data_IF_305857735118
#
_entry.id   IF_305857735118
#
_cell.length_a   1.000
_cell.length_b   1.000
_cell.length_c   1.000
_cell.angle_alpha   90.00
_cell.angle_beta   90.00
_cell.angle_gamma   90.00
#
_symmetry.space_group_name_H-M   'P 1'
#
loop_
_entity.id
_entity.type
_entity.pdbx_description
1 polymer ?
#
# COMPACT_ATOMS: atom_id res chain seq x y z
N UNK A 1 1.06 14.38 -2.32
CA UNK A 1 0.26 12.98 -2.80
C UNK A 1 0.11 13.16 -3.74
N UNK A 2 0.22 11.80 -4.44
CA UNK A 2 -0.40 11.63 -6.03
C UNK A 2 -2.15 11.77 -5.64
N UNK A 3 -2.80 12.58 -6.27
CA UNK A 3 -4.20 12.52 -5.91
C UNK A 3 -4.61 11.13 -7.44
N UNK A 4 -5.75 10.12 -6.80
CA UNK A 4 -5.97 9.25 -7.33
C UNK A 4 -7.12 10.22 -8.58
N UNK A 5 -7.32 9.21 -9.74
CA UNK A 5 -8.47 9.66 -10.62
C UNK A 5 -9.62 9.05 -10.54
N UNK A 6 -10.77 8.90 -11.51
CA UNK A 6 -12.02 8.39 -11.24
C UNK A 6 -11.39 6.90 -12.21
N UNK A 7 -10.51 6.95 -13.10
CA UNK A 7 -10.47 6.10 -14.47
C UNK A 7 -9.59 5.21 -13.43
N UNK A 8 -8.50 5.69 -12.21
CA UNK A 8 -7.22 4.82 -11.52
C UNK A 8 -8.48 3.54 -11.06
N UNK A 9 -9.82 3.72 -10.24
CA UNK A 9 -10.76 3.25 -8.95
C UNK A 9 -11.67 2.70 -9.96
N UNK A 10 -12.12 3.06 -11.33
CA UNK A 10 -13.72 2.73 -11.78
C UNK A 10 -13.61 0.07 -12.00
N UNK A 11 -12.34 0.39 -12.06
CA UNK A 11 -12.45 -1.26 -12.35
C UNK A 11 -12.64 -2.00 -10.93
N UNK A 12 -11.52 -1.69 -9.96
CA UNK A 12 -11.19 -2.36 -8.66
C UNK A 12 -12.69 -3.20 -8.19
N UNK A 13 -13.30 -2.65 -7.89
CA UNK A 13 -14.56 -3.27 -7.46
C UNK A 13 -15.03 -4.50 -8.07
N UNK A 14 -15.00 -4.25 -9.35
CA UNK A 14 -15.21 -5.80 -10.50
C UNK A 14 -14.40 -6.59 -10.57
N UNK A 15 -12.97 -6.43 -9.78
CA UNK A 15 -11.80 -7.44 -9.99
C UNK A 15 -11.29 -7.56 -9.21
N UNK A 16 -11.37 -7.27 -7.87
CA UNK A 16 -11.04 -7.58 -6.98
C UNK A 16 -11.06 -9.52 -6.57
N UNK A 17 -11.71 -10.40 -7.19
CA UNK A 17 -11.76 -11.50 -6.94
C UNK A 17 -10.41 -12.17 -7.72
N UNK A 18 -10.23 -11.48 -9.07
CA UNK A 18 -9.15 -11.73 -10.28
C UNK A 18 -8.33 -11.39 -9.50
N UNK A 19 -7.86 -10.25 -9.36
CA UNK A 19 -6.63 -9.44 -8.94
C UNK A 19 -5.97 -10.26 -7.31
N UNK A 20 -7.47 -11.08 -6.51
CA UNK A 20 -6.77 -11.96 -4.97
C UNK A 20 -5.71 -12.99 -5.64
N UNK A 21 -6.54 -13.41 -7.11
CA UNK A 21 -6.14 -14.91 -7.59
C UNK A 21 -4.99 -14.42 -8.25
N UNK A 22 -4.60 -13.24 -9.11
CA UNK A 22 -3.11 -12.99 -9.23
C UNK A 22 -2.29 -12.66 -8.13
N UNK A 23 -2.53 -12.33 -6.91
CA UNK A 23 -2.19 -12.25 -5.70
C UNK A 23 -1.45 -13.75 -5.26
N UNK A 24 -2.16 -14.38 -5.19
CA UNK A 24 -2.22 -15.76 -4.52
C UNK A 24 -1.41 -16.20 -5.57
N UNK A 25 -0.95 -16.40 -7.05
CA UNK A 25 -0.46 -16.61 -7.86
C UNK A 25 1.43 -16.41 -7.93
N UNK A 26 1.07 -14.83 -7.28
CA UNK A 26 2.50 -14.54 -7.52
C UNK A 26 3.25 -14.31 -6.19
N UNK A 27 2.26 -14.15 -5.37
CA UNK A 27 2.86 -13.84 -3.95
C UNK A 27 3.14 -14.96 -2.96
N UNK A 28 1.58 -16.05 -3.71
CA UNK A 28 1.38 -16.76 -2.59
C UNK A 28 0.83 -16.67 -1.55
N UNK A 29 -0.26 -15.57 -1.84
CA UNK A 29 -1.12 -15.02 -0.73
C UNK A 29 -2.20 -14.49 -1.12
N UNK A 30 -3.37 -14.17 -0.70
CA UNK A 30 -4.87 -13.21 -1.13
C UNK A 30 -3.90 -11.55 -0.35
N UNK A 31 -4.87 -10.76 -1.14
CA UNK A 31 -4.82 -9.62 0.18
C UNK A 31 -4.67 -9.73 1.24
N UNK A 32 -5.85 -10.29 1.85
CA UNK A 32 -5.98 -10.50 3.44
C UNK A 32 -4.45 -11.15 4.10
N UNK A 33 -4.05 -12.05 3.44
CA UNK A 33 -2.56 -12.60 3.33
C UNK A 33 -1.66 -12.05 3.72
N UNK A 34 -1.83 -10.69 2.66
CA UNK A 34 -0.69 -9.94 2.59
C UNK A 34 -0.60 -9.08 3.99
N UNK A 35 -2.10 -8.48 3.99
CA UNK A 35 -2.25 -7.19 4.94
C UNK A 35 -1.76 -7.93 6.17
N UNK A 36 -1.91 -9.22 6.48
CA UNK A 36 -1.96 -10.10 7.90
C UNK A 36 -0.43 -10.07 8.41
N UNK A 37 0.11 -10.37 6.99
CA UNK A 37 1.81 -11.00 7.06
C UNK A 37 2.41 -9.12 7.64
N UNK A 38 1.99 -7.92 6.87
CA UNK A 38 2.35 -6.84 7.02
C UNK A 38 2.30 -6.60 8.27
N UNK A 39 1.44 -6.68 8.84
CA UNK A 39 1.32 -6.39 10.38
C UNK A 39 1.98 -7.23 11.37
N UNK A 40 3.03 -8.44 11.02
CA UNK A 40 2.96 -9.66 11.70
C UNK A 40 1.82 -10.41 12.34
N UNK A 41 0.30 -10.61 11.87
CA UNK A 41 -0.23 -11.40 12.24
C UNK A 41 -0.58 -12.54 11.03
N UNK A 42 -1.66 -13.39 11.48
CA UNK A 42 -1.93 -14.27 10.55
C UNK A 42 -3.53 -13.89 10.30
N UNK A 43 -4.28 -14.08 9.20
CA UNK A 43 -5.83 -13.73 8.99
C UNK A 43 -6.64 -14.46 10.13
N UNK A 44 -6.12 -15.43 10.44
CA UNK A 44 -7.46 -16.32 11.67
C UNK A 44 -7.19 -15.09 12.83
N UNK A 45 -6.22 -15.19 13.45
CA UNK A 45 -5.77 -14.12 14.69
C UNK A 45 -6.53 -13.06 14.37
N UNK A 46 -6.56 -12.16 12.85
CA UNK A 46 -7.47 -10.69 12.90
C UNK A 46 -8.72 -11.29 12.97
N UNK A 47 -9.52 -12.12 12.14
CA UNK A 47 -11.00 -12.35 11.72
C UNK A 47 -11.59 -13.26 13.17
N UNK A 48 -10.69 -13.77 14.17
CA UNK A 48 -11.81 -14.25 15.37
C UNK A 48 -11.84 -13.09 16.34
N UNK A 49 -10.73 -11.83 16.37
CA UNK A 49 -10.54 -10.81 17.44
C UNK A 49 -11.42 -9.94 17.13
N UNK A 50 -12.06 -9.68 16.05
CA UNK A 50 -12.90 -8.83 15.01
C UNK A 50 -13.48 -8.86 14.00
N UNK A 51 -14.24 -9.93 13.91
CA UNK A 51 -15.37 -10.23 12.96
C UNK A 51 -16.50 -9.00 13.50
N UNK A 52 -16.93 -8.39 14.53
CA UNK A 52 -17.83 -7.60 15.40
C UNK A 52 -17.55 -6.47 14.07
N UNK A 53 -16.92 -6.08 14.24
CA UNK A 53 -16.25 -4.81 13.55
C UNK A 53 -16.77 -4.09 12.45
N UNK A 54 -17.44 -2.82 12.39
CA UNK A 54 -17.83 -2.50 11.28
C UNK A 54 -17.20 -1.40 11.10
N UNK A 55 -17.21 -0.94 9.88
CA UNK A 55 -16.59 0.28 9.59
C UNK A 55 -17.13 1.22 8.45
N UNK A 56 -16.74 2.35 8.76
CA UNK A 56 -17.28 3.56 7.85
C UNK A 56 -16.74 4.15 6.68
N UNK A 57 -17.10 4.72 5.89
CA UNK A 57 -16.14 5.41 4.69
C UNK A 57 -16.84 6.65 4.54
N UNK A 58 -16.47 8.03 5.01
CA UNK A 58 -16.92 8.90 5.02
C UNK A 58 -16.74 9.91 3.70
N UNK A 59 -17.60 10.12 2.75
CA UNK A 59 -17.06 10.97 2.18
C UNK A 59 -16.06 12.58 2.07
N UNK A 60 -15.41 13.14 1.84
CA UNK A 60 -14.63 14.13 2.30
C UNK A 60 -14.95 15.30 1.18
N UNK A 61 -14.99 16.26 1.21
CA UNK A 61 -15.81 17.80 0.36
C UNK A 61 -14.56 18.67 0.17
N UNK A 62 -13.53 18.74 1.19
CA UNK A 62 -12.57 19.72 1.64
C UNK A 62 -11.72 19.05 0.23
N UNK A 63 -10.97 20.55 -0.27
CA UNK A 63 -9.72 20.64 -1.17
C UNK A 63 -10.60 20.70 -2.32
N UNK A 64 -9.94 19.78 -3.19
CA UNK A 64 -10.60 19.54 -4.87
C UNK A 64 -11.72 18.61 -4.67
N UNK A 65 -11.90 18.33 -3.06
CA UNK A 65 -13.75 17.66 -3.52
C UNK A 65 -13.50 15.87 -3.83
N UNK A 66 -14.96 15.51 -3.72
CA UNK A 66 -15.42 14.22 -3.93
C UNK A 66 -14.62 13.32 -5.35
N UNK A 67 -13.51 12.74 -5.05
CA UNK A 67 -13.36 11.48 -5.99
C UNK A 67 -14.57 10.37 -6.39
N UNK A 68 -15.30 10.75 -7.23
CA UNK A 68 -16.89 9.66 -7.57
C UNK A 68 -15.92 8.19 -7.34
N UNK A 69 -17.20 7.65 -7.00
CA UNK A 69 -16.78 6.28 -6.31
C UNK A 69 -15.73 5.89 -5.78
N UNK A 70 -14.90 6.64 -5.03
CA UNK A 70 -13.79 6.70 -4.04
C UNK A 70 -14.28 5.53 -2.92
N UNK A 71 -15.08 6.62 -2.15
CA UNK A 71 -15.73 5.95 -0.77
C UNK A 71 -16.80 4.55 -1.13
N UNK A 72 -17.18 4.44 -2.35
CA UNK A 72 -17.72 3.20 -2.48
C UNK A 72 -16.77 2.20 -2.94
N UNK A 73 -15.41 2.33 -3.69
CA UNK A 73 -14.10 1.42 -3.71
C UNK A 73 -14.03 1.24 -2.66
N UNK A 74 -13.69 1.65 -1.73
CA UNK A 74 -12.92 1.44 -0.57
C UNK A 74 -13.94 0.71 0.82
N UNK A 75 -15.40 0.94 0.34
CA UNK A 75 -15.96 0.50 1.23
C UNK A 75 -15.95 -1.41 0.20
N UNK A 76 -16.00 -1.46 -1.03
CA UNK A 76 -15.78 -2.64 -1.43
C UNK A 76 -14.92 -3.23 -1.19
N UNK A 77 -13.34 -2.67 -1.17
CA UNK A 77 -12.02 -3.54 -1.03
C UNK A 77 -12.70 -4.03 0.91
N UNK A 78 -13.36 -3.07 1.71
CA UNK A 78 -13.18 -3.65 3.38
C UNK A 78 -14.39 -4.73 3.29
N UNK A 79 -15.53 -4.84 2.40
CA UNK A 79 -16.58 -6.03 2.51
C UNK A 79 -15.98 -7.14 1.68
N UNK A 80 -14.92 -7.13 0.57
CA UNK A 80 -14.28 -8.48 0.03
C UNK A 80 -13.36 -9.01 1.61
N UNK A 81 -12.53 -7.77 2.07
CA UNK A 81 -11.71 -8.33 3.09
C UNK A 81 -12.47 -9.07 4.11
N UNK A 82 -13.83 -9.25 4.55
CA UNK A 82 -14.47 -9.75 5.32
C UNK A 82 -15.27 -9.04 6.23
N UNK A 83 -14.89 -7.79 6.17
CA UNK A 83 -15.58 -6.74 7.43
C UNK A 83 -16.90 -5.99 6.87
N UNK A 84 -18.09 -6.15 7.88
CA UNK A 84 -19.08 -5.06 7.14
C UNK A 84 -18.59 -3.59 7.13
N UNK A 85 -19.22 -3.15 6.33
CA UNK A 85 -18.79 -1.26 6.15
C UNK A 85 -20.32 -0.81 5.35
N UNK A 86 -20.08 0.25 5.45
CA UNK A 86 -21.35 1.30 4.55
C UNK A 86 -20.37 2.89 4.67
N UNK A 87 -20.81 3.45 3.39
CA UNK A 87 -20.26 4.90 2.88
C UNK A 87 -21.86 5.39 3.81
N UNK A 88 -21.01 6.75 4.53
CA UNK A 88 -22.49 7.83 4.68
C UNK A 88 -23.24 8.19 3.79
N UNK A 89 -24.24 9.09 4.11
CA UNK A 89 -25.19 9.62 3.53
C UNK A 89 -24.82 11.18 3.46
N UNK A 90 -24.05 11.62 4.23
CA UNK A 90 -23.23 12.92 4.48
C UNK A 90 -22.26 12.75 4.50
N UNK A 91 -21.29 14.06 3.68
CA UNK A 91 -19.80 13.88 4.04
C UNK A 91 -19.61 14.85 5.14
N UNK A 92 -18.01 14.89 5.14
CA UNK A 92 -17.44 15.64 6.45
C UNK A 92 -17.44 15.74 7.61
N UNK A 93 -18.37 16.29 8.25
CA UNK A 93 -18.02 16.49 10.05
C UNK A 93 -19.91 15.57 9.97
N UNK A 94 -20.64 16.15 8.78
CA UNK A 94 -21.97 15.13 9.10
C UNK A 94 -21.55 13.75 9.11
N UNK A 95 -20.98 12.87 7.76
CA UNK A 95 -20.61 12.07 7.62
C UNK A 95 -20.15 11.44 8.88
N UNK A 96 -18.83 12.13 9.42
CA UNK A 96 -18.18 11.76 10.50
C UNK A 96 -19.32 10.93 11.33
N UNK A 97 -20.64 12.26 12.18
CA UNK A 97 -21.26 12.21 12.98
C UNK A 97 -22.54 10.76 12.85
N UNK A 98 -22.64 10.59 11.38
CA UNK A 98 -23.25 9.69 10.99
C UNK A 98 -22.80 8.33 11.69
N UNK A 99 -21.01 8.26 10.84
CA UNK A 99 -20.36 6.93 11.35
C UNK A 99 -20.86 6.27 12.68
N UNK A 100 -19.83 7.50 13.19
CA UNK A 100 -20.44 7.51 14.98
C UNK A 100 -21.67 6.97 15.75
N UNK A 101 -22.88 7.82 15.44
CA UNK A 101 -23.86 7.19 15.49
C UNK A 101 -24.34 6.09 15.23
N UNK A 102 -24.22 5.57 13.80
CA UNK A 102 -24.19 4.24 13.30
C UNK A 102 -23.42 3.31 13.74
N UNK A 103 -22.47 3.56 14.92
CA UNK A 103 -22.10 2.40 15.84
C UNK A 103 -20.41 2.35 14.63
N UNK A 104 -20.21 2.66 13.73
CA UNK A 104 -18.51 2.75 13.21
C UNK A 104 -17.59 2.81 14.32
N UNK A 105 -16.81 1.43 14.21
CA UNK A 105 -15.40 1.36 15.16
C UNK A 105 -14.71 1.77 14.56
N UNK A 106 -14.05 1.15 13.19
CA UNK A 106 -13.14 2.19 12.19
C UNK A 106 -14.08 3.30 10.93
N UNK A 107 -13.23 4.26 11.15
CA UNK A 107 -13.50 5.44 9.94
C UNK A 107 -12.48 5.91 9.00
N UNK A 108 -12.69 5.67 7.80
CA UNK A 108 -12.31 5.55 6.65
C UNK A 108 -12.78 7.06 6.03
N UNK A 109 -11.55 8.02 6.32
CA UNK A 109 -11.82 9.44 6.10
C UNK A 109 -10.56 10.00 5.28
N UNK A 110 -10.55 10.71 3.89
CA UNK A 110 -9.38 11.00 2.94
C UNK A 110 -9.53 12.33 2.23
N UNK A 111 -8.79 13.30 2.16
CA UNK A 111 -8.55 14.78 1.77
C UNK A 111 -7.59 14.63 1.09
N UNK A 112 -7.35 15.93 0.46
CA UNK A 112 -5.91 15.74 -0.31
C UNK A 112 -4.64 15.38 -0.25
N UNK A 113 -4.54 15.55 1.37
CA UNK A 113 -3.18 15.43 2.12
C UNK A 113 -2.94 14.43 2.98
N UNK A 114 -4.29 13.61 3.59
CA UNK A 114 -4.21 12.43 4.09
C UNK A 114 -5.26 11.90 3.81
N UNK A 115 -5.25 10.31 4.04
CA UNK A 115 -6.38 9.34 3.71
C UNK A 115 -5.60 8.86 4.50
N UNK A 116 -6.62 8.34 5.69
CA UNK A 116 -6.45 7.62 7.33
C UNK A 116 -7.84 6.83 7.82
N UNK A 117 -7.34 5.67 8.16
CA UNK A 117 -8.25 4.90 9.13
C UNK A 117 -8.13 5.05 10.26
N UNK A 118 -9.50 5.70 11.07
CA UNK A 118 -9.56 6.18 12.63
C UNK A 118 -10.29 4.82 13.02
N UNK A 119 -9.52 4.12 14.27
CA UNK A 119 -10.06 3.37 14.84
C UNK A 119 -10.61 3.66 16.73
N UNK A 120 -12.01 3.94 16.49
CA UNK A 120 -12.81 5.42 17.75
C UNK A 120 -12.76 4.38 18.60
N UNK A 121 -12.73 2.94 18.88
CA UNK A 121 -12.38 2.26 20.64
C UNK A 121 -11.13 2.32 21.22
N UNK A 122 -10.23 2.02 19.87
CA UNK A 122 -9.14 1.86 20.46
C UNK A 122 -8.10 3.46 20.59
N UNK A 123 -8.64 4.48 19.79
CA UNK A 123 -8.33 6.19 19.73
C UNK A 123 -6.95 5.69 19.34
N UNK A 124 -7.03 4.62 17.96
CA UNK A 124 -5.74 4.60 16.93
C UNK A 124 -6.15 5.02 15.50
N UNK A 125 -4.84 5.87 14.81
CA UNK A 125 -5.01 6.01 13.76
C UNK A 125 -3.66 5.43 12.73
N UNK A 126 -4.72 5.15 11.47
CA UNK A 126 -3.75 4.45 10.25
C UNK A 126 -3.27 5.45 9.27
N UNK A 127 -2.15 5.83 9.48
CA UNK A 127 -1.94 6.69 7.47
C UNK A 127 -1.66 6.01 6.37
N UNK A 128 -2.46 6.03 5.08
CA UNK A 128 -2.71 5.43 3.94
C UNK A 128 -1.08 5.59 3.39
N UNK A 129 -0.22 6.49 3.60
CA UNK A 129 0.73 6.13 3.08
C UNK A 129 1.91 5.45 3.49
N UNK A 130 2.38 5.30 4.84
CA UNK A 130 2.61 4.18 5.75
C UNK A 130 2.11 3.13 5.61
N UNK A 131 0.76 2.53 5.64
CA UNK A 131 0.34 1.49 5.78
C UNK A 131 0.13 1.12 4.39
N UNK A 132 0.20 1.53 2.79
CA UNK A 132 0.68 1.51 1.67
C UNK A 132 1.97 0.35 1.57
N UNK A 133 2.95 1.45 2.20
CA UNK A 133 4.42 0.95 2.19
C UNK A 133 4.76 -0.33 2.67
N UNK A 134 4.21 -0.79 3.84
CA UNK A 134 4.39 -1.93 4.81
C UNK A 134 3.30 -2.85 3.68
N UNK A 135 2.27 -2.66 3.39
CA UNK A 135 1.66 -3.55 2.46
C UNK A 135 2.36 -4.16 1.19
N UNK A 136 3.13 -3.53 0.54
CA UNK A 136 4.09 -3.59 -0.35
C UNK A 136 5.59 -4.32 -0.30
N UNK A 137 6.06 -3.71 0.88
CA UNK A 137 7.05 -4.23 1.59
C UNK A 137 6.62 -5.58 2.06
N UNK A 138 5.27 -6.15 2.47
CA UNK A 138 5.10 -7.15 2.72
C UNK A 138 4.87 -8.26 1.49
N UNK A 139 3.97 -7.94 -0.03
CA UNK A 139 4.03 -8.33 -0.77
C UNK A 139 5.65 -8.87 -1.50
N UNK A 140 6.41 -7.53 -1.33
CA UNK A 140 7.79 -8.18 -1.50
C UNK A 140 8.73 -9.20 -0.91
N UNK A 141 8.20 -9.01 0.24
CA UNK A 141 9.25 -10.05 1.14
C UNK A 141 8.39 -11.49 1.02
N UNK A 142 7.16 -11.80 0.34
CA UNK A 142 6.28 -12.84 0.25
C UNK A 142 6.59 -13.27 -1.08
N UNK A 143 6.88 -12.33 -2.46
CA UNK A 143 7.42 -13.17 -3.46
C UNK A 143 8.36 -13.28 -3.72
N UNK A 144 9.31 -13.03 -2.43
CA UNK A 144 10.95 -12.92 -2.85
C UNK A 144 11.18 -14.27 -1.84
N UNK A 145 10.32 -14.92 -1.23
CA UNK A 145 10.24 -15.80 -0.02
C UNK A 145 10.96 -15.89 0.61
N UNK A 146 11.03 -14.28 0.99
CA UNK A 146 11.88 -13.66 2.42
C UNK A 146 13.19 -12.74 1.74
N UNK A 147 12.83 -11.68 2.93
CA UNK A 147 14.22 -10.39 2.22
C UNK A 147 15.33 -10.69 3.44
N UNK A 148 15.33 -11.44 4.11
CA UNK A 148 16.39 -11.43 5.69
C UNK A 148 17.41 -11.44 4.74
N UNK A 149 18.49 -10.82 4.81
CA UNK A 149 19.81 -10.56 4.24
C UNK A 149 19.93 -10.48 2.54
N UNK A 150 19.27 -10.15 1.98
CA UNK A 150 18.92 -9.55 0.54
C UNK A 150 18.88 -8.01 0.73
N UNK A 151 19.84 -7.26 -0.49
CA UNK A 151 19.39 -6.09 -1.07
C UNK A 151 18.39 -5.70 -1.59
N UNK A 152 17.53 -5.17 -1.20
CA UNK A 152 16.12 -4.31 -1.99
C UNK A 152 16.68 -2.78 -1.95
N UNK A 153 16.08 -2.50 -3.65
CA UNK A 153 16.18 -1.09 -3.91
C UNK A 153 14.62 -0.50 -3.74
N UNK A 154 14.63 0.69 -2.61
CA UNK A 154 13.88 1.48 -2.89
C UNK A 154 13.81 2.59 -3.33
N UNK A 155 12.81 3.21 -4.10
CA UNK A 155 12.66 4.35 -4.87
C UNK A 155 11.43 5.44 -4.62
N UNK A 156 11.74 5.75 -3.98
CA UNK A 156 10.96 7.30 -3.20
C UNK A 156 11.06 7.00 -1.98
N UNK A 157 11.55 8.42 -0.81
CA UNK A 157 11.33 8.17 0.30
C UNK A 157 10.37 9.04 0.91
N UNK A 158 9.24 9.42 0.26
CA UNK A 158 7.80 9.84 0.90
C UNK A 158 7.46 8.98 1.63
N UNK A 159 6.18 9.24 2.36
CA UNK A 159 5.40 8.70 3.17
C UNK A 159 5.06 6.80 2.80
N UNK A 160 4.77 6.56 1.82
CA UNK A 160 5.23 5.10 1.06
C UNK A 160 6.41 4.46 1.29
N UNK A 161 7.23 5.40 0.66
CA UNK A 161 8.71 4.57 1.26
C UNK A 161 9.20 4.24 2.95
N UNK A 162 8.82 5.56 3.25
CA UNK A 162 9.11 5.48 4.91
C UNK A 162 8.29 3.84 5.25
N UNK A 163 6.71 4.20 5.07
CA UNK A 163 6.34 2.28 5.56
C UNK A 163 7.01 1.52 5.02
N UNK A 164 7.43 1.31 3.65
CA UNK A 164 8.21 -0.10 3.10
C UNK A 164 9.37 -0.19 3.69
N UNK A 165 10.32 1.08 3.93
CA UNK A 165 11.35 0.74 4.45
C UNK A 165 11.74 0.40 5.90
N UNK A 166 10.72 0.88 6.55
CA UNK A 166 10.43 0.37 7.99
C UNK A 166 10.11 -0.88 8.08
N UNK A 167 8.69 -1.62 7.07
CA UNK A 167 8.74 -3.01 7.16
C UNK A 167 9.75 -3.69 6.97
N UNK A 168 10.75 -3.55 6.06
CA UNK A 168 11.66 -4.51 5.02
C UNK A 168 13.22 -4.32 5.94
N UNK A 169 13.86 -3.25 6.42
CA UNK A 169 14.66 -3.22 7.70
C UNK A 169 14.07 -4.42 9.03
N UNK A 170 12.65 -4.07 9.26
CA UNK A 170 12.38 -5.21 10.42
C UNK A 170 12.35 -6.67 10.02
N UNK A 171 12.42 -6.99 8.91
CA UNK A 171 12.61 -8.27 8.81
C UNK A 171 14.10 -8.54 7.91
N UNK A 172 15.05 -7.87 8.32
CA UNK A 172 16.43 -7.76 7.87
C UNK A 172 16.95 -7.53 6.77
N UNK A 173 16.21 -7.13 5.87
CA UNK A 173 17.02 -6.12 4.70
C UNK A 173 17.75 -5.32 4.81
N UNK A 174 18.94 -5.74 3.62
CA UNK A 174 19.27 -4.45 3.38
C UNK A 174 18.64 -3.21 2.20
N UNK A 175 18.11 -2.24 2.76
CA UNK A 175 17.71 -1.22 2.33
C UNK A 175 18.60 -0.40 1.68
N UNK A 176 18.02 -0.30 0.02
CA UNK A 176 19.21 0.69 -0.82
C UNK A 176 17.98 1.78 -1.15
N UNK A 177 18.35 3.08 -0.67
CA UNK A 177 16.69 3.97 -0.78
C UNK A 177 17.51 4.98 -2.13
N UNK A 178 17.02 5.09 -2.77
CA UNK A 178 16.86 6.31 -4.04
C UNK A 178 15.86 7.26 -3.88
N UNK A 179 16.18 8.30 -3.49
CA UNK A 179 15.14 9.21 -3.64
C UNK A 179 15.73 11.24 -4.90
N UNK A 180 15.34 11.25 -5.62
CA UNK A 180 15.43 12.14 -6.68
C UNK A 180 15.75 13.55 -5.98
N UNK A 181 15.62 14.17 -4.19
CA UNK A 181 15.81 14.68 -3.16
C UNK A 181 16.45 13.55 -2.21
N UNK A 182 18.05 13.81 -2.49
CA UNK A 182 18.51 12.69 -1.31
C UNK A 182 18.46 13.54 0.37
N UNK A 183 18.18 15.01 0.34
CA UNK A 183 17.65 14.97 1.81
C UNK A 183 16.62 14.30 2.37
N UNK A 184 15.55 13.58 1.33
CA UNK A 184 14.44 12.76 2.17
C UNK A 184 15.16 11.42 1.89
N UNK A 185 16.12 10.87 1.37
CA UNK A 185 16.61 9.49 1.56
C UNK A 185 17.78 9.60 2.64
N UNK A 186 18.52 10.62 3.00
CA UNK A 186 19.17 10.71 4.08
C UNK A 186 18.26 10.93 5.13
N UNK A 187 17.32 11.61 5.56
CA UNK A 187 16.41 11.50 6.33
C UNK A 187 16.02 10.25 7.07
N UNK A 188 15.22 9.41 5.97
CA UNK A 188 15.04 8.49 6.25
C UNK A 188 15.76 7.09 6.90
N UNK A 189 16.80 7.54 6.13
CA UNK A 189 18.23 6.32 6.54
C UNK A 189 18.26 6.83 7.96
N UNK A 190 18.48 8.14 8.28
CA UNK A 190 18.84 8.65 9.85
C UNK A 190 17.62 8.06 10.81
N UNK A 191 16.50 7.29 10.35
CA UNK A 191 15.69 7.03 11.62
C UNK A 191 15.71 5.50 12.35
N UNK A 192 16.85 5.47 11.64
CA UNK A 192 17.29 4.52 12.84
C UNK A 192 17.37 3.02 12.27
N UNK A 193 17.39 2.29 11.23
CA UNK A 193 17.26 1.30 10.83
C UNK A 193 18.41 1.05 9.53
N UNK A 194 18.26 -0.18 9.18
CA UNK A 194 19.57 -0.96 8.49
C UNK A 194 19.12 -0.10 6.80
N UNK A 195 19.97 1.02 6.86
CA UNK A 195 19.63 0.93 5.29
C UNK A 195 21.18 1.69 4.51
N UNK A 196 21.28 2.20 3.36
CA UNK A 196 22.43 2.75 2.85
C UNK A 196 21.48 3.63 1.51
N UNK A 197 21.89 4.99 1.39
CA UNK A 197 21.36 6.06 0.24
C UNK A 197 22.05 5.43 -1.10
N UNK A 198 21.16 5.49 -1.69
CA UNK A 198 22.30 5.04 -3.37
C UNK A 198 21.90 6.62 -4.39
N UNK A 199 23.23 7.49 -4.89
CA UNK A 199 23.00 8.45 -5.51
C UNK A 199 22.68 8.42 -7.24
N UNK A 200 23.44 6.78 -7.66
CA UNK A 200 23.07 6.58 -9.06
C UNK A 200 22.22 5.68 -8.96
N UNK A 201 20.67 6.23 -9.61
CA UNK A 201 19.74 4.89 -10.02
C UNK A 201 19.62 3.66 -10.69
N UNK A 202 20.69 4.12 -11.88
CA UNK A 202 21.10 3.28 -13.11
C UNK A 202 22.03 1.71 -12.58
N UNK A 203 22.94 2.55 -11.53
CA UNK A 203 24.03 1.38 -10.85
C UNK A 203 23.37 0.59 -9.73
N UNK A 204 22.20 0.97 -9.00
CA UNK A 204 21.30 0.40 -8.02
C UNK A 204 20.31 -0.54 -8.70
N UNK A 205 19.85 -0.04 -9.92
CA UNK A 205 18.53 -1.62 -10.53
C UNK A 205 19.68 -2.33 -11.36
N UNK A 206 21.10 -2.16 -11.43
CA UNK A 206 21.81 -3.21 -12.24
C UNK A 206 22.40 -4.06 -11.07
N UNK A 207 22.37 -3.61 -10.15
CA UNK A 207 22.36 -4.01 -8.93
C UNK A 207 21.71 -4.82 -7.81
N UNK A 208 20.38 -4.47 -7.87
CA UNK A 208 19.40 -5.07 -7.37
C UNK A 208 18.54 -5.55 -8.10
N UNK A 209 17.93 -6.95 -7.69
CA UNK A 209 16.72 -7.74 -8.56
C UNK A 209 15.42 -7.35 -7.72
N UNK A 210 15.88 -7.22 -6.24
CA UNK A 210 13.94 -6.45 -5.43
C UNK A 210 13.89 -5.41 -5.74
N UNK A 211 12.98 -4.66 -6.15
CA UNK A 211 12.47 -2.91 -6.39
C UNK A 211 11.37 -3.32 -5.63
N UNK A 212 11.27 -1.77 -4.97
CA UNK A 212 10.40 -1.27 -4.46
C UNK A 212 10.05 0.27 -5.10
N UNK A 213 9.27 0.37 -5.91
CA UNK A 213 9.10 1.43 -6.63
C UNK A 213 7.83 2.36 -5.87
N UNK A 214 7.67 3.47 -4.80
CA UNK A 214 6.78 4.18 -4.19
C UNK A 214 7.11 6.00 -4.68
N UNK A 215 7.20 5.73 -6.39
CA UNK A 215 7.63 7.55 -6.73
C UNK A 215 6.51 7.28 -7.64
N UNK A 216 5.71 8.83 -7.73
CA UNK A 216 4.98 9.00 -8.94
C UNK A 216 5.28 9.64 -10.56
N UNK A 217 6.15 8.51 -10.66
CA UNK A 217 7.31 8.86 -12.39
C UNK A 217 6.93 7.47 -13.05
N UNK A 218 6.71 7.68 -14.51
CA UNK A 218 6.61 6.54 -15.07
C UNK A 218 7.69 6.43 -16.01
N UNK A 219 7.82 5.39 -16.37
CA UNK A 219 9.16 5.05 -17.40
C UNK A 219 10.94 4.66 -16.61
N UNK A 220 10.77 5.08 -15.57
CA UNK A 220 11.96 5.18 -15.01
C UNK A 220 12.39 3.87 -14.78
N UNK A 221 12.54 2.64 -14.66
CA UNK A 221 12.94 1.37 -15.15
C UNK A 221 12.40 1.02 -16.05
N UNK A 222 13.55 1.24 -16.83
CA UNK A 222 13.75 0.33 -18.50
C UNK A 222 14.21 -1.17 -18.82
N UNK A 223 14.16 -1.67 -19.71
CA UNK A 223 14.19 -2.93 -20.04
C UNK A 223 15.39 -3.21 -19.67
N UNK A 224 16.71 -2.54 -19.77
CA UNK A 224 18.23 -3.12 -19.52
C UNK A 224 18.38 -3.58 -18.02
N UNK A 225 17.44 -3.07 -17.29
CA UNK A 225 17.08 -3.46 -15.89
C UNK A 225 16.60 -4.73 -15.43
N UNK A 226 15.86 -5.17 -16.59
CA UNK A 226 14.87 -6.35 -16.03
C UNK A 226 15.58 -8.22 -16.22
N UNK A 227 15.72 -8.45 -15.43
CA UNK A 227 16.20 -9.95 -15.36
C UNK A 227 15.14 -11.10 -15.48
N UNK A 228 15.80 -12.29 -14.65
CA UNK A 228 14.58 -13.50 -14.61
C UNK A 228 14.53 -13.31 -13.17
N UNK A 229 15.36 -12.52 -12.57
CA UNK A 229 15.22 -12.74 -11.01
C UNK A 229 14.73 -11.50 -10.60
N UNK A 230 14.36 -10.22 -11.24
CA UNK A 230 13.73 -9.10 -11.09
C UNK A 230 12.32 -8.89 -10.48
N UNK A 231 12.37 -8.76 -9.42
CA UNK A 231 10.59 -8.48 -9.07
C UNK A 231 10.71 -7.44 -8.53
N UNK A 232 9.46 -6.72 -8.51
CA UNK A 232 8.86 -5.48 -8.56
C UNK A 232 7.86 -5.65 -8.03
N UNK A 233 7.69 -4.57 -6.61
CA UNK A 233 6.43 -4.25 -5.95
C UNK A 233 6.30 -2.69 -6.04
N UNK A 234 5.15 -2.06 -6.86
CA UNK A 234 4.87 -0.51 -7.27
C UNK A 234 3.70 0.18 -6.94
N UNK A 235 3.71 0.78 -6.02
CA UNK A 235 2.10 1.43 -4.87
C UNK A 235 2.32 2.93 -6.20
N UNK A 236 3.52 3.13 -6.76
CA UNK A 236 3.66 4.46 -7.49
C UNK A 236 2.35 4.22 -8.57
N UNK A 237 1.61 5.62 -8.68
CA UNK A 237 0.83 6.16 -9.94
C UNK A 237 1.33 7.29 -10.56
N UNK A 238 2.12 7.40 -11.83
CA UNK A 238 1.89 5.84 -12.90
C UNK A 238 2.90 5.35 -12.59
N UNK A 239 2.67 4.19 -13.06
CA UNK A 239 3.82 2.89 -12.94
C UNK A 239 4.76 3.69 -13.85
N UNK A 240 6.16 3.21 -12.45
CA UNK A 240 7.65 3.22 -13.15
C UNK A 240 8.35 2.48 -13.87
N UNK A 241 7.40 1.13 -13.94
CA UNK A 241 8.23 0.20 -14.84
C UNK A 241 7.66 0.64 -16.46
N UNK A 242 8.30 0.80 -17.67
CA UNK A 242 8.02 1.17 -18.69
C UNK A 242 7.26 -0.10 -19.52
N UNK A 243 6.03 0.25 -20.26
CA UNK A 243 5.11 -0.61 -21.00
C UNK A 243 5.42 -2.14 -21.05
N UNK A 244 6.64 -1.67 -22.03
CA UNK A 244 7.16 -3.02 -22.52
C UNK A 244 7.97 -3.87 -21.62
N UNK A 245 8.08 -3.78 -20.69
CA UNK A 245 8.87 -4.62 -19.57
C UNK A 245 7.61 -5.68 -18.40
N UNK A 246 6.02 -4.59 -18.86
CA UNK A 246 5.49 -5.61 -18.10
C UNK A 246 5.37 -6.79 -18.19
N UNK A 247 4.95 -7.67 -19.80
CA UNK A 247 4.79 -8.78 -20.24
C UNK A 247 5.87 -9.16 -19.40
N UNK A 248 7.01 -9.14 -19.62
CA UNK A 248 8.50 -9.78 -19.20
C UNK A 248 8.41 -10.18 -17.39
N UNK A 249 8.17 -9.04 -16.61
CA UNK A 249 7.52 -9.25 -15.04
C UNK A 249 6.51 -9.15 -14.54
N UNK A 250 5.24 -10.20 -15.78
CA UNK A 250 4.33 -10.14 -15.15
C UNK A 250 3.80 -11.08 -13.69
N UNK A 251 4.70 -12.18 -13.32
CA UNK A 251 4.43 -13.53 -12.59
C UNK A 251 4.83 -12.55 -11.97
N UNK A 252 5.95 -11.64 -11.83
CA UNK A 252 6.70 -10.90 -10.56
C UNK A 252 6.97 -9.90 -10.02
N UNK A 253 5.17 -9.09 -10.86
CA UNK A 253 5.28 -7.24 -10.78
C UNK A 253 4.00 -7.05 -9.78
N UNK A 254 3.55 -6.66 -8.72
CA UNK A 254 2.64 -6.47 -7.55
C UNK A 254 2.61 -4.95 -7.91
N UNK A 255 1.67 -4.28 -8.39
CA UNK A 255 0.86 -3.32 -8.49
C UNK A 255 -0.78 -3.50 -8.49
N UNK A 256 -0.87 -2.08 -7.93
CA UNK A 256 -2.57 -1.38 -7.25
C UNK A 256 -2.62 -0.24 -7.36
N UNK A 257 -4.00 0.27 -7.39
CA UNK A 257 -4.15 1.97 -7.03
C UNK A 257 -4.87 2.01 -5.35
N UNK A 258 -5.25 1.13 -5.49
CA UNK A 258 -5.71 1.31 -3.46
C UNK A 258 -5.82 0.09 -2.73
N UNK A 259 -6.14 -0.98 -3.20
CA UNK A 259 -6.24 -2.59 -3.10
C UNK A 259 -5.43 -3.13 -1.28
N UNK A 260 -4.28 -3.03 -1.72
CA UNK A 260 -3.02 -3.31 -0.79
C UNK A 260 -2.97 -2.09 0.31
N UNK A 261 -3.20 -0.68 -0.17
CA UNK A 261 -3.36 -0.25 1.00
C UNK A 261 -4.50 -0.14 1.93
N UNK A 262 -5.86 -0.14 1.59
CA UNK A 262 -6.69 -0.22 2.28
C UNK A 262 -6.80 -1.35 2.79
N UNK A 263 -6.92 -2.61 2.74
CA UNK A 263 -6.61 -3.85 3.05
C UNK A 263 -5.58 -4.09 4.43
N UNK A 264 -4.26 -3.27 4.16
CA UNK A 264 -3.44 -2.83 5.27
C UNK A 264 -4.03 -1.86 6.39
N UNK A 265 -4.64 -0.85 5.89
CA UNK A 265 -4.63 -0.15 6.93
C UNK A 265 -5.81 -0.58 7.74
N UNK A 266 -7.17 -1.35 7.26
CA UNK A 266 -8.24 -2.02 7.64
C UNK A 266 -7.45 -2.91 9.35
N UNK A 267 -6.73 -3.92 8.28
CA UNK A 267 -6.42 -5.18 9.34
C UNK A 267 -5.56 -4.25 10.50
N UNK A 268 -4.78 -3.10 10.21
CA UNK A 268 -3.74 -2.42 11.08
C UNK A 268 -4.42 -1.70 11.90
N UNK A 269 -5.63 -0.93 11.71
CA UNK A 269 -6.74 -0.15 12.51
C UNK A 269 -7.47 -1.31 13.30
N UNK A 270 -7.95 -2.23 12.77
CA UNK A 270 -8.59 -3.38 13.52
C UNK A 270 -7.90 -3.99 15.36
N UNK A 271 -6.07 -4.16 14.77
CA UNK A 271 -5.05 -4.82 15.52
C UNK A 271 -4.65 -3.94 16.74
#
# INVERSE_FOLDING_TARGET
MTRLREDDIVNISSQLKEYDNQLLLKVGKTLAGIAAHAIGRTEKEIYISHEDIVAAVVPMSCGEGIINGFSQTVQKIIEFMGFASFVTGSSDVGGLAEAVSRGAKVIFLGDDDNFIAVNTSKGKIVDNGIATGRGYGAALDLMAGGIQGKEVLLMGAGPVGTGAAEFMASRGARVLIYDIDINKAERLKEAGFAAQTVNELDEALESCNLVLDATPAAGIIGKEFITQSTMICAPGIPLGLCDECIPLVSGRLVHDALEIGVATMLFEAVV
#
